data_IF_688711062482
#
_entry.id   IF_688711062482
#
_cell.length_a   1.000
_cell.length_b   1.000
_cell.length_c   1.000
_cell.angle_alpha   90.00
_cell.angle_beta   90.00
_cell.angle_gamma   90.00
#
_symmetry.space_group_name_H-M   'P 1'
#
loop_
_entity.id
_entity.type
_entity.pdbx_description
1 polymer ?
#
# COMPACT_ATOMS: atom_id res chain seq x y z
N UNK A 1 -6.82 -17.89 -35.52
CA UNK A 1 -6.39 -17.92 -34.51
C UNK A 1 -6.05 -16.60 -33.78
N UNK A 2 -7.04 -15.87 -33.14
CA UNK A 2 -7.10 -14.70 -32.34
C UNK A 2 -6.51 -14.70 -31.32
N UNK A 3 -5.53 -14.21 -31.04
CA UNK A 3 -4.58 -14.42 -29.91
C UNK A 3 -5.29 -12.92 -28.50
N UNK A 4 -5.88 -13.20 -27.65
CA UNK A 4 -6.94 -11.90 -26.72
C UNK A 4 -5.55 -11.45 -26.43
N UNK A 5 -5.45 -10.06 -26.50
CA UNK A 5 -4.73 -9.49 -25.96
C UNK A 5 -5.49 -8.94 -24.13
N UNK A 6 -4.49 -9.41 -23.13
CA UNK A 6 -5.39 -8.77 -21.88
C UNK A 6 -4.64 -7.58 -22.04
N UNK A 7 -6.03 -6.67 -22.02
CA UNK A 7 -5.78 -4.96 -21.80
C UNK A 7 -5.60 -5.14 -20.10
N UNK A 8 -4.10 -5.03 -19.17
CA UNK A 8 -4.26 -4.77 -18.17
C UNK A 8 -4.48 -3.49 -17.95
N UNK A 9 -5.56 -3.25 -17.44
CA UNK A 9 -5.90 -1.53 -16.86
C UNK A 9 -5.39 -1.51 -15.78
N UNK A 10 -3.94 -1.19 -15.48
CA UNK A 10 -3.14 -1.10 -14.11
C UNK A 10 -3.51 0.64 -14.22
N UNK A 11 -4.83 0.57 -12.79
CA UNK A 11 -5.07 1.92 -12.50
C UNK A 11 -4.01 2.44 -11.62
N UNK A 12 -3.35 3.56 -12.35
CA UNK A 12 -2.11 4.38 -11.93
C UNK A 12 -2.71 4.83 -10.48
N UNK A 13 -1.59 4.38 -9.52
CA UNK A 13 -1.78 5.16 -8.11
C UNK A 13 -2.76 4.75 -7.08
N UNK A 14 -3.04 3.53 -7.05
CA UNK A 14 -3.65 2.64 -6.22
C UNK A 14 -2.54 2.09 -5.07
N UNK A 15 -3.79 2.74 -3.49
CA UNK A 15 -2.86 1.90 -2.46
C UNK A 15 -2.07 0.47 -2.45
N UNK A 16 -2.18 -0.22 -3.31
CA UNK A 16 -1.79 -1.66 -3.64
C UNK A 16 -0.42 -1.24 -4.48
N UNK A 17 -0.59 -0.57 -5.46
CA UNK A 17 0.96 -0.30 -6.01
C UNK A 17 1.61 0.03 -5.08
N UNK A 18 1.00 1.26 -4.08
CA UNK A 18 2.39 1.95 -3.13
C UNK A 18 2.89 1.43 -2.44
N UNK A 19 2.33 0.38 -1.64
CA UNK A 19 2.27 -0.98 -0.42
C UNK A 19 3.70 -1.92 -1.27
N UNK A 20 3.41 -2.40 -2.81
CA UNK A 20 4.14 -3.24 -3.63
C UNK A 20 5.38 -2.58 -3.66
N UNK A 21 5.62 -0.94 -4.33
CA UNK A 21 6.81 -0.70 -3.87
C UNK A 21 7.46 -0.35 -3.03
N UNK A 22 6.46 0.02 -1.80
CA UNK A 22 7.45 0.25 -0.77
C UNK A 22 8.56 -1.14 -0.09
N UNK A 23 7.47 -2.47 -0.25
CA UNK A 23 8.24 -3.22 0.13
C UNK A 23 9.16 -3.83 -1.18
N UNK A 24 8.88 -3.68 -2.28
CA UNK A 24 10.37 -3.53 -3.47
C UNK A 24 11.22 -3.15 -2.88
N UNK A 25 10.81 -1.87 -2.52
CA UNK A 25 12.25 -1.29 -1.93
C UNK A 25 12.99 -1.65 -0.40
N UNK A 26 12.46 -2.38 0.46
CA UNK A 26 13.04 -2.58 1.27
C UNK A 26 13.69 -4.02 1.00
N UNK A 27 13.70 -4.39 -0.01
CA UNK A 27 14.20 -5.69 -0.24
C UNK A 27 13.72 -7.07 0.65
N UNK A 28 12.04 -6.80 1.15
CA UNK A 28 12.05 -7.57 1.92
C UNK A 28 10.90 -8.74 0.82
N UNK A 29 11.76 -10.11 0.39
CA UNK A 29 11.66 -11.30 0.56
C UNK A 29 10.56 -12.04 1.14
N UNK A 30 10.31 -11.83 2.58
CA UNK A 30 9.45 -12.76 3.46
C UNK A 30 8.23 -11.85 3.19
N UNK A 31 6.79 -13.22 3.38
CA UNK A 31 5.47 -12.70 3.40
C UNK A 31 4.85 -11.12 3.48
N UNK A 32 5.21 -10.14 2.70
CA UNK A 32 5.08 -9.00 2.15
C UNK A 32 3.06 -9.21 2.07
N UNK A 33 2.78 -10.39 1.85
CA UNK A 33 1.10 -10.37 1.70
C UNK A 33 0.57 -11.11 2.99
N UNK A 34 1.07 -11.63 3.70
CA UNK A 34 0.32 -12.03 5.36
C UNK A 34 0.58 -10.91 6.17
N UNK A 35 1.74 -10.10 6.14
CA UNK A 35 2.10 -8.72 6.88
C UNK A 35 0.79 -7.61 6.05
N UNK A 36 0.72 -7.61 5.17
CA UNK A 36 -0.60 -6.84 4.41
C UNK A 36 -2.11 -7.41 4.60
N UNK A 37 -1.84 -8.67 5.05
CA UNK A 37 -3.63 -8.98 5.15
C UNK A 37 -3.75 -8.72 6.63
N UNK A 38 -2.72 -9.32 7.55
CA UNK A 38 -2.58 -8.50 8.95
C UNK A 38 -3.39 -7.07 8.98
N UNK A 39 -2.65 -5.99 8.59
CA UNK A 39 -2.15 -4.50 8.39
C UNK A 39 -3.36 -4.05 7.74
N UNK A 40 -4.07 -5.15 6.64
CA UNK A 40 -4.83 -4.27 5.50
C UNK A 40 -6.34 -3.62 6.03
N UNK A 41 -7.07 -4.12 7.32
CA UNK A 41 -7.91 -3.44 7.83
C UNK A 41 -7.72 -2.20 8.23
N UNK A 42 -6.04 -1.42 8.78
CA UNK A 42 -5.45 -0.79 9.32
C UNK A 42 -5.25 0.60 8.15
N UNK A 43 -4.79 -0.43 7.26
CA UNK A 43 -4.57 0.64 6.04
C UNK A 43 -5.69 1.07 5.18
N UNK A 44 -6.80 0.07 5.41
CA UNK A 44 -8.38 0.60 4.60
C UNK A 44 -8.63 1.78 5.41
N UNK A 45 -8.90 1.69 6.98
CA UNK A 45 -8.55 2.73 7.80
C UNK A 45 -8.42 4.36 8.00
N UNK A 46 -6.88 3.52 7.32
CA UNK A 46 -6.48 5.59 6.71
C UNK A 46 -6.38 6.14 5.65
N UNK A 47 -6.38 4.91 4.60
CA UNK A 47 -7.12 5.36 3.39
C UNK A 47 -8.69 5.98 3.28
N UNK A 48 -9.23 5.21 3.73
CA UNK A 48 -10.45 6.01 4.01
C UNK A 48 -10.51 7.41 4.76
N UNK A 49 -9.64 7.65 5.68
CA UNK A 49 -9.29 9.12 5.95
C UNK A 49 -9.40 9.79 4.99
N UNK A 50 -9.74 11.19 4.94
CA UNK A 50 -9.82 12.53 3.75
C UNK A 50 -8.45 12.53 4.11
N UNK A 51 -7.66 13.50 3.09
CA UNK A 51 -6.58 14.11 3.61
C UNK A 51 -6.20 15.32 3.94
N UNK A 52 -7.11 15.38 4.61
CA UNK A 52 -7.40 16.54 5.97
C UNK A 52 -6.98 15.59 6.53
N UNK A 53 -7.65 15.16 7.11
CA UNK A 53 -7.79 14.05 8.77
C UNK A 53 -6.20 13.14 8.74
N UNK A 54 -5.77 12.70 7.72
CA UNK A 54 -4.72 12.22 7.61
C UNK A 54 -2.97 13.37 7.33
N UNK A 55 -3.18 14.75 7.39
CA UNK A 55 -2.81 15.42 7.62
C UNK A 55 -2.70 16.02 8.98
N UNK A 56 -3.67 15.97 9.48
CA UNK A 56 -3.98 16.22 11.11
C UNK A 56 -3.27 15.30 11.59
N UNK A 57 -2.38 14.32 11.43
CA UNK A 57 -1.69 13.59 11.81
C UNK A 57 -0.67 13.50 11.96
N UNK A 58 -0.35 14.46 10.98
CA UNK A 58 0.95 14.30 10.24
C UNK A 58 1.30 13.42 8.88
N UNK A 59 0.48 12.69 8.55
CA UNK A 59 0.70 11.98 7.60
C UNK A 59 0.36 12.56 6.17
N UNK A 60 1.36 12.09 4.93
CA UNK A 60 0.34 11.66 3.60
C UNK A 60 -0.28 10.44 3.16
N UNK A 61 -0.51 10.38 2.27
CA UNK A 61 -1.17 9.18 1.22
C UNK A 61 -0.22 8.00 1.18
N UNK A 62 1.04 8.66 0.93
CA UNK A 62 2.18 7.77 0.62
C UNK A 62 3.01 7.53 2.03
N UNK A 63 2.79 8.74 2.80
CA UNK A 63 3.58 8.04 4.38
C UNK A 63 2.82 6.60 5.13
N UNK A 64 1.41 6.28 4.42
CA UNK A 64 0.57 5.50 5.02
C UNK A 64 1.33 4.34 5.56
N UNK A 65 1.83 3.58 4.35
CA UNK A 65 2.61 2.13 4.34
C UNK A 65 3.91 2.45 5.51
N UNK A 66 4.58 3.56 5.55
CA UNK A 66 5.59 3.67 6.47
C UNK A 66 5.36 3.69 8.11
N UNK A 67 3.78 4.07 7.85
CA UNK A 67 3.20 4.17 9.35
C UNK A 67 2.60 3.08 10.00
N UNK A 68 2.01 2.34 8.90
CA UNK A 68 1.03 1.07 9.30
C UNK A 68 2.45 0.22 9.90
N UNK A 69 3.94 0.34 9.11
CA UNK A 69 4.64 -0.92 9.22
C UNK A 69 6.04 -0.42 9.75
N UNK A 70 5.61 0.86 10.38
CA UNK A 70 6.51 1.22 11.51
C UNK A 70 7.32 0.36 12.19
N UNK A 71 6.20 -0.13 13.49
CA UNK A 71 6.85 -1.32 14.09
C UNK A 71 7.32 -2.19 14.07
N UNK A 72 7.75 -2.66 12.60
CA UNK A 72 8.38 -3.85 11.93
C UNK A 72 9.97 -3.34 12.26
N UNK A 73 10.30 -1.67 11.77
CA UNK A 73 11.51 -1.17 11.43
C UNK A 73 12.20 -0.66 13.27
N UNK A 74 11.34 -0.93 14.10
CA UNK A 74 11.62 -0.49 15.28
C UNK A 74 12.52 -1.35 16.27
#
# INVERSE_FOLDING_TARGET
MGTPYMTVKTVPGGMGERLDLFFAGLGMGFNAYSLRRSRMREIQTLNACSDAQLARMGLTRDDIPGYVFRDLFA
#
